data_IF_030751240344
#
_entry.id   IF_030751240344
#
_cell.length_a   1.000
_cell.length_b   1.000
_cell.length_c   1.000
_cell.angle_alpha   90.00
_cell.angle_beta   90.00
_cell.angle_gamma   90.00
#
_symmetry.space_group_name_H-M   'P 1'
#
loop_
_entity.id
_entity.type
_entity.pdbx_description
1 polymer ?
#
# COMPACT_ATOMS: atom_id res chain seq x y z
N UNK A 1 14.55 -28.14 -10.30
CA UNK A 1 15.40 -26.59 -10.31
C UNK A 1 14.08 -25.90 -10.49
N UNK A 2 13.77 -24.94 -9.50
CA UNK A 2 13.19 -24.24 -9.64
C UNK A 2 13.74 -22.94 -9.94
N UNK A 3 13.53 -22.14 -11.29
CA UNK A 3 14.11 -21.08 -11.43
C UNK A 3 13.06 -20.20 -10.51
N UNK A 4 13.88 -18.99 -9.97
CA UNK A 4 13.11 -18.05 -9.04
C UNK A 4 13.25 -16.99 -9.94
N UNK A 5 12.17 -16.11 -10.23
CA UNK A 5 11.91 -15.15 -11.02
C UNK A 5 12.33 -13.71 -10.32
N UNK A 6 13.33 -13.07 -9.67
CA UNK A 6 13.98 -12.03 -9.53
C UNK A 6 14.10 -11.07 -10.19
N UNK A 7 13.54 -9.31 -9.66
CA UNK A 7 14.50 -8.36 -10.34
C UNK A 7 15.69 -8.46 -10.13
N UNK A 8 16.40 -7.91 -10.93
CA UNK A 8 17.70 -7.88 -11.17
C UNK A 8 18.46 -6.16 -11.36
N UNK A 9 19.54 -5.73 -10.34
CA UNK A 9 20.15 -4.37 -11.01
C UNK A 9 21.77 -4.64 -12.33
N UNK A 10 21.94 -6.21 -12.29
CA UNK A 10 22.76 -6.17 -12.88
C UNK A 10 22.13 -6.65 -14.43
N UNK A 11 22.99 -5.77 -15.36
CA UNK A 11 21.66 -6.10 -16.51
C UNK A 11 22.71 -7.07 -17.55
N UNK A 12 22.30 -8.22 -18.17
CA UNK A 12 22.38 -9.01 -18.88
C UNK A 12 21.63 -8.99 -20.38
N UNK A 13 20.78 -8.20 -20.42
CA UNK A 13 19.88 -8.25 -21.40
C UNK A 13 19.58 -7.06 -21.73
N UNK A 14 20.47 -6.18 -21.94
CA UNK A 14 20.42 -4.87 -22.44
C UNK A 14 19.22 -4.11 -21.95
N UNK A 15 18.64 -3.92 -20.83
CA UNK A 15 17.68 -3.03 -20.30
C UNK A 15 18.23 -1.75 -19.57
N UNK A 16 19.63 -1.98 -18.42
CA UNK A 16 20.04 -0.85 -18.31
C UNK A 16 20.22 0.90 -19.94
N UNK A 17 20.07 0.43 -21.02
CA UNK A 17 19.46 1.55 -21.84
C UNK A 17 18.60 1.94 -22.02
N UNK A 18 17.64 1.05 -21.75
CA UNK A 18 16.17 2.03 -21.30
C UNK A 18 16.46 2.47 -19.77
N UNK A 19 16.59 2.31 -18.89
CA UNK A 19 16.57 2.72 -17.43
C UNK A 19 17.57 3.90 -17.46
N UNK A 20 18.85 4.10 -18.42
CA UNK A 20 19.57 5.16 -18.31
C UNK A 20 18.72 6.38 -18.90
N UNK A 21 18.28 6.17 -20.13
CA UNK A 21 17.35 7.24 -20.52
C UNK A 21 16.15 7.47 -20.34
N UNK A 22 15.72 7.12 -19.22
CA UNK A 22 14.53 7.22 -18.20
C UNK A 22 15.28 8.13 -17.28
N UNK A 23 16.00 8.20 -16.83
CA UNK A 23 17.35 9.06 -15.74
C UNK A 23 17.60 10.02 -15.97
N UNK A 24 18.04 10.25 -17.47
CA UNK A 24 18.64 11.19 -18.31
C UNK A 24 17.01 12.03 -18.58
N UNK A 25 16.15 11.82 -18.65
CA UNK A 25 14.82 12.32 -19.24
C UNK A 25 14.68 13.26 -17.50
N UNK A 26 14.62 12.25 -16.37
CA UNK A 26 14.20 12.70 -15.28
C UNK A 26 15.05 13.80 -15.12
N UNK A 27 16.30 13.87 -14.99
CA UNK A 27 17.37 14.74 -14.71
C UNK A 27 17.43 16.00 -15.77
N UNK A 28 16.70 15.99 -16.82
CA UNK A 28 16.87 17.41 -17.90
C UNK A 28 15.59 18.53 -17.16
N UNK A 29 15.10 18.00 -16.68
CA UNK A 29 13.29 18.90 -15.85
C UNK A 29 13.24 18.66 -14.30
N UNK A 30 14.20 18.30 -13.51
CA UNK A 30 13.73 18.09 -11.99
C UNK A 30 12.52 18.77 -11.75
N UNK A 31 12.12 20.15 -12.07
CA UNK A 31 11.33 20.96 -11.47
C UNK A 31 9.95 20.51 -12.22
N UNK A 32 9.88 19.71 -13.17
CA UNK A 32 8.49 19.24 -13.80
C UNK A 32 8.15 17.99 -13.68
N UNK A 33 6.72 17.60 -13.41
CA UNK A 33 6.61 16.61 -12.99
C UNK A 33 6.17 15.63 -14.36
N UNK A 34 6.54 14.71 -14.44
CA UNK A 34 6.75 13.70 -15.63
C UNK A 34 6.14 12.40 -15.29
N UNK A 35 5.15 12.01 -16.12
CA UNK A 35 4.45 10.32 -16.14
C UNK A 35 4.69 9.17 -16.58
N UNK A 36 5.69 8.20 -16.57
CA UNK A 36 6.39 7.34 -17.31
C UNK A 36 5.64 6.41 -17.07
N UNK A 37 5.71 5.55 -18.53
CA UNK A 37 5.01 4.40 -18.74
C UNK A 37 5.89 3.25 -19.15
N UNK A 38 6.31 2.49 -18.61
CA UNK A 38 7.42 1.43 -18.69
C UNK A 38 6.17 -0.54 -18.94
N UNK A 39 6.18 -0.54 -20.50
CA UNK A 39 5.00 -1.42 -21.13
C UNK A 39 5.88 -2.36 -21.55
N UNK A 40 5.52 -3.40 -21.95
CA UNK A 40 5.94 -4.80 -22.42
C UNK A 40 5.38 -6.16 -21.61
N UNK A 41 6.06 -7.51 -22.24
CA UNK A 41 4.88 -8.92 -22.23
C UNK A 41 5.59 -9.28 -20.64
N UNK A 42 5.32 -10.08 -20.55
CA UNK A 42 5.41 -11.03 -19.06
C UNK A 42 7.13 -11.25 -19.00
N UNK A 43 8.17 -11.45 -18.17
CA UNK A 43 9.20 -11.44 -18.34
C UNK A 43 10.19 -10.98 -19.06
N UNK A 44 9.61 -9.68 -19.39
CA UNK A 44 10.25 -8.53 -20.41
C UNK A 44 11.36 -7.43 -19.55
N UNK A 45 11.52 -8.09 -18.51
CA UNK A 45 12.39 -7.06 -17.82
C UNK A 45 11.97 -5.86 -16.78
N UNK A 46 10.62 -5.48 -17.17
CA UNK A 46 10.11 -3.95 -16.68
C UNK A 46 10.36 -3.90 -15.38
N UNK A 47 10.35 -4.88 -14.28
CA UNK A 47 10.59 -4.61 -12.88
C UNK A 47 12.18 -4.40 -12.50
N UNK A 48 12.93 -4.88 -13.47
CA UNK A 48 14.13 -4.96 -13.36
C UNK A 48 14.66 -3.89 -13.86
N UNK A 49 14.35 -3.44 -15.03
CA UNK A 49 14.26 -1.62 -15.27
C UNK A 49 14.41 -0.57 -14.35
N UNK A 50 13.12 -0.78 -13.48
CA UNK A 50 12.39 -0.14 -12.36
C UNK A 50 13.79 0.00 -11.04
N UNK A 51 14.24 -1.33 -10.44
CA UNK A 51 15.80 -1.21 -9.97
C UNK A 51 16.56 -0.86 -10.34
N UNK A 52 16.90 -0.90 -11.75
CA UNK A 52 17.87 -0.06 -12.44
C UNK A 52 18.06 1.26 -12.07
N UNK A 53 16.89 1.93 -12.33
CA UNK A 53 16.36 3.29 -12.40
C UNK A 53 16.68 3.60 -10.68
N UNK A 54 16.07 2.82 -9.77
CA UNK A 54 16.54 2.93 -8.27
C UNK A 54 17.92 3.25 -7.83
N UNK A 55 18.46 2.26 -8.37
CA UNK A 55 19.96 1.84 -8.52
C UNK A 55 20.95 3.00 -8.95
N UNK A 56 20.53 3.74 -10.42
CA UNK A 56 21.36 5.20 -10.83
C UNK A 56 20.63 6.27 -10.06
N UNK A 57 19.63 6.21 -9.20
CA UNK A 57 19.61 7.49 -8.83
C UNK A 57 19.50 7.17 -7.36
N UNK A 58 20.05 6.14 -6.51
CA UNK A 58 20.35 6.07 -5.12
C UNK A 58 21.28 6.98 -4.68
N UNK A 59 22.44 7.44 -5.68
CA UNK A 59 23.44 8.36 -5.09
C UNK A 59 23.47 9.46 -5.01
N UNK A 60 22.10 10.14 -5.05
CA UNK A 60 21.38 11.57 -5.50
C UNK A 60 20.67 12.01 -4.85
N UNK A 61 21.89 12.42 -3.52
CA UNK A 61 21.30 12.92 -1.93
C UNK A 61 19.69 13.76 -1.68
N UNK A 62 19.69 14.63 -3.19
CA UNK A 62 18.20 15.31 -3.93
C UNK A 62 16.55 14.57 -4.21
N UNK A 63 17.42 13.60 -4.37
CA UNK A 63 16.30 12.96 -5.18
C UNK A 63 15.80 11.38 -3.83
N UNK A 64 14.57 11.30 -3.49
CA UNK A 64 14.46 10.23 -2.86
C UNK A 64 13.08 9.15 -3.87
N UNK A 65 13.74 8.01 -4.10
CA UNK A 65 13.05 7.03 -4.87
C UNK A 65 12.01 6.27 -4.26
N UNK A 66 10.51 6.05 -4.30
CA UNK A 66 9.70 5.48 -3.67
C UNK A 66 9.70 3.93 -4.41
N UNK A 67 9.06 2.69 -3.97
CA UNK A 67 8.60 1.87 -4.47
C UNK A 67 7.32 1.35 -3.91
N UNK A 68 6.48 1.59 -5.13
CA UNK A 68 4.90 0.64 -4.32
C UNK A 68 4.73 -0.46 -5.46
N UNK A 69 4.85 -1.43 -4.59
CA UNK A 69 3.99 -2.72 -5.91
C UNK A 69 2.56 -2.78 -5.43
N UNK A 70 1.72 -2.28 -6.03
CA UNK A 70 0.25 -2.27 -6.18
C UNK A 70 -0.41 -4.05 -6.14
N UNK A 71 0.10 -5.23 -6.58
CA UNK A 71 0.02 -6.40 -6.71
C UNK A 71 -0.35 -6.86 -5.16
N UNK A 72 0.94 -6.63 -4.00
CA UNK A 72 0.62 -6.76 -2.74
C UNK A 72 -0.52 -6.19 -1.81
N UNK A 73 -1.40 -5.34 -2.55
CA UNK A 73 -2.80 -4.76 -1.70
C UNK A 73 -3.63 -5.25 -3.02
N UNK A 74 -3.38 -6.40 -3.58
CA UNK A 74 -4.62 -6.28 -4.72
C UNK A 74 -5.75 -7.52 -3.80
N UNK A 75 -7.13 -7.16 -3.53
CA UNK A 75 -8.26 -7.80 -2.56
C UNK A 75 -8.26 -6.94 -1.25
N UNK A 76 -7.21 -5.89 -0.97
CA UNK A 76 -7.84 -4.44 -0.59
C UNK A 76 -8.84 -3.56 -1.19
N UNK A 77 -9.78 -3.45 -0.71
CA UNK A 77 -10.41 -1.78 -1.07
C UNK A 77 -10.17 -0.70 -0.95
N UNK A 78 -8.76 -0.89 -0.42
CA UNK A 78 -8.13 0.33 -0.02
C UNK A 78 -6.61 1.09 -0.72
N UNK A 79 -6.63 0.35 -1.81
CA UNK A 79 -5.32 0.63 -2.80
C UNK A 79 -5.00 2.25 -2.70
N UNK A 80 -6.00 2.84 -2.00
CA UNK A 80 -5.50 4.79 -2.84
C UNK A 80 -4.73 5.15 -1.01
N UNK A 81 -5.31 4.49 -0.31
CA UNK A 81 -5.17 4.58 0.62
C UNK A 81 -3.90 3.70 1.27
N UNK A 82 -3.26 3.20 1.08
CA UNK A 82 -1.92 1.87 0.90
C UNK A 82 -0.98 3.00 0.52
N UNK A 83 -0.94 3.23 -0.82
CA UNK A 83 -0.65 4.19 -1.78
C UNK A 83 0.33 5.30 -0.84
N UNK A 84 -1.28 6.00 -0.11
CA UNK A 84 -0.50 7.70 0.53
C UNK A 84 0.12 7.17 1.70
N UNK A 85 0.24 5.95 2.25
CA UNK A 85 0.91 5.29 3.82
C UNK A 85 1.79 4.65 3.43
N UNK A 86 2.40 4.24 2.05
CA UNK A 86 3.80 3.65 1.57
C UNK A 86 4.07 5.32 1.13
N UNK A 87 4.03 6.11 0.33
CA UNK A 87 4.53 7.20 0.44
C UNK A 87 5.01 7.91 1.52
N UNK A 88 4.13 7.84 2.55
CA UNK A 88 4.65 8.72 3.65
C UNK A 88 5.19 8.46 4.55
N UNK A 89 5.53 6.69 4.76
CA UNK A 89 6.25 5.40 5.20
C UNK A 89 8.08 6.08 4.94
N UNK A 90 7.86 5.83 3.63
CA UNK A 90 8.88 5.75 2.92
C UNK A 90 9.41 7.14 2.79
N UNK A 91 8.72 8.15 2.80
CA UNK A 91 9.52 9.60 3.25
C UNK A 91 10.38 9.88 4.59
N UNK A 92 9.72 9.11 5.68
CA UNK A 92 9.97 9.06 6.82
C UNK A 92 11.11 8.49 7.01
N UNK A 93 11.14 7.17 6.45
CA UNK A 93 12.18 6.14 6.87
C UNK A 93 13.58 7.04 6.14
N UNK A 94 13.24 7.07 5.35
CA UNK A 94 14.73 7.57 3.84
C UNK A 94 15.09 8.61 4.53
N UNK A 95 14.45 9.55 5.23
CA UNK A 95 14.63 11.43 5.13
C UNK A 95 14.09 11.85 6.99
N UNK A 96 14.98 10.95 7.80
CA UNK A 96 14.70 11.30 8.72
C UNK A 96 15.10 13.14 9.64
N UNK A 97 15.74 13.66 9.05
CA UNK A 97 15.45 15.41 9.40
C UNK A 97 14.23 15.93 9.45
N UNK A 98 13.22 14.72 8.24
CA UNK A 98 12.05 15.60 8.43
C UNK A 98 11.20 15.24 9.64
N UNK A 99 11.50 14.24 10.33
CA UNK A 99 10.78 14.05 11.48
C UNK A 99 11.33 15.01 12.96
N UNK A 100 12.19 16.01 12.40
CA UNK A 100 11.59 17.44 13.06
C UNK A 100 10.45 18.46 13.07
N UNK A 101 9.99 18.37 11.55
CA UNK A 101 8.61 18.28 11.16
C UNK A 101 7.46 17.45 11.91
N UNK A 102 7.56 16.95 12.75
CA UNK A 102 7.30 15.83 13.63
C UNK A 102 5.58 16.19 13.47
N UNK A 103 4.84 17.40 13.40
CA UNK A 103 3.89 17.82 13.68
C UNK A 103 2.91 17.37 12.49
N UNK A 104 3.85 18.05 11.08
CA UNK A 104 3.10 17.84 10.12
C UNK A 104 3.03 16.03 9.54
N UNK A 105 4.12 15.44 10.09
CA UNK A 105 4.18 14.01 9.91
C UNK A 105 2.79 13.02 10.43
N UNK A 106 2.72 13.45 11.55
CA UNK A 106 1.74 13.50 12.81
C UNK A 106 -0.06 13.72 12.45
N UNK A 107 0.20 14.54 11.61
CA UNK A 107 -1.13 15.39 11.06
C UNK A 107 -1.38 14.03 9.67
N UNK A 108 -0.34 14.14 8.91
CA UNK A 108 -0.74 13.27 7.65
C UNK A 108 -1.71 11.95 8.58
N UNK A 109 -0.35 11.39 8.85
CA UNK A 109 -1.12 9.68 9.43
C UNK A 109 -2.74 10.15 9.89
N UNK A 110 -2.93 10.84 11.12
CA UNK A 110 -3.92 11.26 12.14
C UNK A 110 -5.14 11.69 10.45
N UNK A 111 -4.90 11.77 9.42
CA UNK A 111 -5.59 11.94 8.00
C UNK A 111 -5.93 10.86 7.48
N UNK A 112 -5.24 10.20 7.43
CA UNK A 112 -4.57 8.57 7.08
C UNK A 112 -5.95 7.39 7.65
N UNK A 113 -5.93 7.83 9.20
CA UNK A 113 -6.83 6.88 10.17
C UNK A 113 -8.07 7.40 9.80
N UNK A 114 -8.18 9.04 10.28
CA UNK A 114 -9.16 9.64 9.61
C UNK A 114 -10.36 8.90 8.07
N UNK A 115 -9.55 8.78 7.13
CA UNK A 115 -9.79 8.08 6.04
C UNK A 115 -10.56 6.74 6.13
N UNK A 116 -9.35 6.13 6.62
CA UNK A 116 -10.09 4.27 6.97
C UNK A 116 -11.08 4.59 7.93
N UNK A 117 -11.22 5.38 8.74
CA UNK A 117 -12.76 5.14 9.86
C UNK A 117 -13.65 6.15 9.50
N UNK A 118 -13.61 6.72 8.25
CA UNK A 118 -14.68 7.47 7.51
C UNK A 118 -14.86 6.25 6.52
N UNK A 119 -14.49 5.57 6.36
CA UNK A 119 -14.26 4.68 5.18
C UNK A 119 -15.24 2.76 5.67
N UNK A 120 -14.70 2.80 6.78
CA UNK A 120 -15.17 1.58 7.85
C UNK A 120 -16.30 1.93 8.50
N UNK A 121 -16.24 2.93 8.93
CA UNK A 121 -17.30 3.64 9.90
C UNK A 121 -18.67 3.95 9.31
N UNK A 122 -18.69 4.61 7.96
CA UNK A 122 -19.38 4.84 7.03
C UNK A 122 -20.44 3.85 7.13
N UNK A 123 -20.25 2.30 6.71
CA UNK A 123 -21.06 1.70 6.69
C UNK A 123 -22.09 1.23 8.29
N UNK A 124 -21.52 1.49 9.00
CA UNK A 124 -21.72 1.23 10.33
C UNK A 124 -23.05 2.35 11.02
N UNK A 125 -23.08 3.80 10.22
CA UNK A 125 -23.23 5.15 10.88
C UNK A 125 -24.80 4.57 9.51
N UNK A 126 -24.12 4.52 8.45
CA UNK A 126 -25.53 3.62 8.15
C UNK A 126 -26.27 3.08 8.29
N UNK A 127 -26.09 1.62 8.51
CA UNK A 127 -26.76 0.95 9.32
C UNK A 127 -27.45 1.04 10.27
N UNK A 128 -27.05 2.14 11.26
CA UNK A 128 -27.44 2.47 12.53
C UNK A 128 -28.83 3.55 12.40
N UNK A 129 -28.29 4.23 11.43
CA UNK A 129 -29.25 5.35 10.98
C UNK A 129 -30.47 5.27 9.85
N UNK A 130 -30.40 3.93 9.21
CA UNK A 130 -30.90 3.50 7.86
C UNK A 130 -31.77 2.47 8.70
N UNK A 131 -31.39 1.44 9.42
CA UNK A 131 -31.74 0.08 9.55
C UNK A 131 -31.45 -1.18 8.40
N UNK A 132 -30.95 -0.65 7.40
CA UNK A 132 -30.44 -1.10 6.16
C UNK A 132 -28.97 -1.49 6.59
N UNK A 133 -28.67 -3.05 6.56
CA UNK A 133 -27.27 -3.70 6.96
C UNK A 133 -26.18 -3.20 5.40
N UNK A 134 -25.46 -2.56 5.38
CA UNK A 134 -24.29 -2.85 4.32
C UNK A 134 -23.83 -3.96 4.01
N UNK A 135 -23.38 -4.22 2.83
CA UNK A 135 -23.25 -5.41 1.88
C UNK A 135 -22.23 -6.19 3.00
N UNK A 136 -20.96 -5.16 3.73
CA UNK A 136 -20.08 -5.79 4.48
C UNK A 136 -20.53 -6.51 5.55
N UNK A 137 -21.54 -5.52 6.27
CA UNK A 137 -21.90 -6.73 7.41
C UNK A 137 -22.49 -7.67 7.22
N UNK A 138 -23.63 -7.77 6.16
CA UNK A 138 -24.41 -9.31 6.08
C UNK A 138 -22.96 -9.74 5.68
N UNK A 139 -22.16 -10.08 4.63
CA UNK A 139 -20.90 -11.02 4.60
C UNK A 139 -20.14 -11.34 6.22
N UNK A 140 -20.04 -10.10 6.93
CA UNK A 140 -19.00 -10.59 8.39
C UNK A 140 -20.58 -11.26 9.27
N UNK A 141 -21.72 -11.24 9.75
CA UNK A 141 -22.61 -11.92 9.95
C UNK A 141 -22.73 -13.44 9.38
N UNK A 142 -22.37 -13.74 8.01
CA UNK A 142 -23.13 -14.70 7.39
C UNK A 142 -21.62 -15.84 7.97
N UNK A 143 -20.79 -15.20 7.64
CA UNK A 143 -19.21 -15.56 7.97
C UNK A 143 -19.04 -16.17 9.64
N UNK A 144 -19.26 -14.87 10.35
CA UNK A 144 -19.02 -15.44 11.83
C UNK A 144 -20.77 -16.77 11.92
N UNK A 145 -21.66 -16.24 11.29
CA UNK A 145 -22.30 -18.02 12.06
C UNK A 145 -21.81 -19.03 11.00
N UNK A 146 -21.65 -18.85 9.81
CA UNK A 146 -20.77 -20.20 9.37
C UNK A 146 -19.50 -20.81 9.97
N UNK A 147 -18.90 -19.95 10.87
CA UNK A 147 -17.52 -19.84 11.81
C UNK A 147 -18.28 -21.09 13.00
N UNK A 148 -19.00 -19.97 13.62
CA UNK A 148 -19.94 -21.26 14.94
C UNK A 148 -20.26 -22.17 14.35
N UNK A 149 -20.89 -22.06 13.24
CA UNK A 149 -21.89 -23.35 12.50
C UNK A 149 -20.48 -24.90 12.41
N UNK A 150 -19.39 -24.13 11.85
CA UNK A 150 -17.84 -24.79 11.31
C UNK A 150 -17.51 -25.86 13.13
N UNK A 151 -17.28 -24.54 14.06
CA UNK A 151 -16.64 -24.89 15.42
C UNK A 151 -17.29 -24.52 16.37
N UNK A 152 -18.20 -24.90 16.85
CA UNK A 152 -19.01 -24.36 18.03
C UNK A 152 -18.22 -23.85 19.38
N UNK A 153 -16.79 -24.65 19.88
CA UNK A 153 -16.37 -24.64 20.74
C UNK A 153 -15.87 -22.61 20.64
N UNK A 154 -15.86 -22.09 19.58
CA UNK A 154 -15.24 -20.94 19.86
C UNK A 154 -16.20 -19.80 20.30
N UNK A 155 -17.08 -19.49 20.58
CA UNK A 155 -18.19 -19.29 21.21
C UNK A 155 -18.06 -18.91 22.99
N UNK A 156 -17.75 -19.90 23.38
CA UNK A 156 -17.19 -19.85 25.32
C UNK A 156 -16.09 -19.40 25.83
N UNK A 157 -15.16 -18.29 24.89
CA UNK A 157 -13.97 -17.92 25.52
C UNK A 157 -14.28 -16.34 26.10
N UNK A 158 -14.05 -16.16 27.10
CA UNK A 158 -14.15 -14.89 28.01
C UNK A 158 -13.41 -14.00 27.03
N UNK A 159 -12.67 -14.27 25.81
CA UNK A 159 -12.49 -12.70 25.17
C UNK A 159 -13.12 -12.12 23.89
N UNK A 160 -14.01 -13.21 23.47
CA UNK A 160 -15.42 -12.74 22.91
C UNK A 160 -16.10 -12.22 23.36
N UNK A 161 -16.42 -12.23 25.34
CA UNK A 161 -17.57 -11.80 25.84
C UNK A 161 -17.11 -10.44 25.63
N UNK A 162 -16.28 -9.88 26.21
CA UNK A 162 -15.70 -9.01 26.71
C UNK A 162 -15.75 -8.07 24.91
N UNK A 163 -15.48 -8.35 24.12
CA UNK A 163 -15.77 -7.80 22.62
C UNK A 163 -17.18 -7.57 22.11
N UNK A 164 -17.88 -8.33 22.88
CA UNK A 164 -19.68 -7.99 22.51
C UNK A 164 -20.21 -7.31 23.31
N UNK A 165 -19.36 -6.97 24.63
CA UNK A 165 -20.00 -5.80 25.64
C UNK A 165 -19.80 -4.67 25.41
N UNK A 166 -17.83 -4.53 25.00
CA UNK A 166 -17.34 -3.17 24.68
C UNK A 166 -18.18 -2.72 22.84
N UNK A 167 -19.02 -3.20 22.40
CA UNK A 167 -19.31 -2.83 20.75
C UNK A 167 -20.62 -2.09 21.22
N UNK A 168 -21.35 -1.65 22.30
CA UNK A 168 -22.25 -1.10 22.12
C UNK A 168 -22.28 0.10 22.21
#
# INVERSE_FOLDING_TARGET
>A
MILTDNETKVDLLNNEAIAKTIIELLREKPERAVTIGVHGDWGAGKSSILEMIENGLSSDEDVLCIKFNGWRFQGFEDAKIALIEGIVTGLIEKRPLLTQAGVAVKDIFRRIDWLKIARHGGGLAFTAFTGIPTANQIGAVVGTLKGIFSDPSKLATQENYDKAIDGV
#
